data_IF_460390542939
#
_entry.id   IF_460390542939
#
_cell.length_a   1.000
_cell.length_b   1.000
_cell.length_c   1.000
_cell.angle_alpha   90.00
_cell.angle_beta   90.00
_cell.angle_gamma   90.00
#
_symmetry.space_group_name_H-M   'P 1'
#
loop_
_entity.id
_entity.type
_entity.pdbx_description
1 polymer ?
#
# COMPACT_ATOMS: atom_id res chain seq x y z
N UNK A 1 12.52 -8.15 -24.22
CA UNK A 1 11.87 -8.05 -22.99
C UNK A 1 10.58 -8.91 -23.16
N UNK A 2 9.69 -9.39 -22.14
CA UNK A 2 8.76 -9.66 -22.07
C UNK A 2 8.04 -8.45 -22.07
N UNK A 3 6.96 -8.37 -22.57
CA UNK A 3 5.74 -7.49 -22.77
C UNK A 3 4.69 -7.78 -21.58
N UNK A 4 5.61 -7.56 -20.50
CA UNK A 4 4.56 -7.80 -19.08
C UNK A 4 3.80 -6.65 -18.65
N UNK A 5 2.59 -7.22 -19.09
CA UNK A 5 0.95 -6.27 -18.93
C UNK A 5 0.76 -6.22 -17.34
N UNK A 6 0.21 -4.95 -16.80
CA UNK A 6 -0.73 -4.25 -15.95
C UNK A 6 -1.63 -5.86 -15.29
N UNK A 7 -2.59 -5.93 -16.56
CA UNK A 7 -3.18 -7.39 -16.19
C UNK A 7 -1.98 -8.56 -15.31
N UNK A 8 -1.15 -9.06 -16.10
CA UNK A 8 -0.57 -9.96 -15.62
C UNK A 8 -0.17 -9.78 -14.38
N UNK A 9 0.40 -8.52 -13.94
CA UNK A 9 0.79 -8.18 -12.25
C UNK A 9 -0.50 -7.76 -11.81
N UNK A 10 -1.34 -7.69 -11.82
CA UNK A 10 -2.82 -7.76 -11.54
C UNK A 10 -3.09 -9.21 -10.74
N UNK A 11 -3.53 -9.89 -12.07
CA UNK A 11 -3.27 -11.36 -11.56
C UNK A 11 -2.72 -12.17 -11.12
N UNK A 12 -1.52 -12.07 -11.07
CA UNK A 12 -0.38 -12.88 -10.18
C UNK A 12 -0.58 -11.96 -8.78
N UNK A 13 -0.58 -11.23 -8.40
CA UNK A 13 -0.78 -10.20 -7.32
C UNK A 13 -1.73 -10.80 -6.53
N UNK A 14 -2.55 -10.72 -7.25
CA UNK A 14 -4.39 -10.86 -6.53
C UNK A 14 -3.73 -12.35 -5.66
N UNK A 15 -3.21 -13.68 -6.12
CA UNK A 15 -2.86 -14.75 -5.73
C UNK A 15 -2.28 -14.67 -4.18
N UNK A 16 -1.39 -13.76 -4.09
CA UNK A 16 -0.57 -13.40 -3.25
C UNK A 16 -1.15 -12.67 -2.23
N UNK A 17 -1.48 -11.59 -2.60
CA UNK A 17 -2.73 -10.74 -1.59
C UNK A 17 -3.78 -11.34 -1.02
N UNK A 18 -3.80 -12.16 -1.43
CA UNK A 18 -5.57 -13.08 -0.67
C UNK A 18 -5.00 -13.95 0.46
N UNK A 19 -3.60 -14.49 0.48
CA UNK A 19 -2.73 -14.96 1.50
C UNK A 19 -1.86 -14.02 2.50
N UNK A 20 -2.93 -13.00 2.22
CA UNK A 20 -1.86 -11.68 3.56
C UNK A 20 -2.95 -11.69 4.08
N UNK A 21 -3.38 -10.30 4.63
CA UNK A 21 -4.23 -9.72 5.79
C UNK A 21 -5.52 -9.58 5.07
N UNK A 22 -6.62 -9.86 5.46
CA UNK A 22 -8.09 -9.37 5.26
C UNK A 22 -7.94 -8.14 4.35
N UNK A 23 -8.60 -7.85 3.01
CA UNK A 23 -8.48 -6.34 2.49
C UNK A 23 -7.12 -6.14 2.00
N UNK A 24 -6.08 -6.52 2.30
CA UNK A 24 -4.28 -6.56 1.35
C UNK A 24 -5.14 -6.62 -0.49
N UNK A 25 -5.88 -7.13 -0.48
CA UNK A 25 -5.94 -7.16 -2.21
C UNK A 25 -6.56 -5.64 -2.51
N UNK A 26 -7.97 -5.24 -1.98
CA UNK A 26 -8.38 -4.41 -1.99
C UNK A 26 -7.67 -3.10 -1.95
N UNK A 27 -6.85 -2.77 -0.79
CA UNK A 27 -5.73 -1.61 -0.55
C UNK A 27 -4.70 -1.75 -1.95
N UNK A 28 -4.20 -2.83 -1.77
CA UNK A 28 -3.32 -2.59 -3.00
C UNK A 28 -4.52 -2.40 -4.01
N UNK A 29 -5.47 -2.16 -4.80
CA UNK A 29 -6.07 -1.85 -6.09
C UNK A 29 -6.59 -0.29 -5.85
N UNK A 30 -6.44 0.01 -4.30
CA UNK A 30 -7.05 1.31 -4.07
C UNK A 30 -5.51 2.24 -4.26
N UNK A 31 -4.25 2.02 -4.05
CA UNK A 31 -2.64 2.14 -4.02
C UNK A 31 -2.67 2.21 -5.14
N UNK A 32 -2.78 1.22 -6.66
CA UNK A 32 -2.23 1.32 -7.50
C UNK A 32 -3.65 2.26 -7.99
N UNK A 33 -4.71 2.16 -7.90
CA UNK A 33 -5.23 3.68 -7.95
C UNK A 33 -4.71 4.87 -8.06
N UNK A 34 -4.24 5.45 -6.43
CA UNK A 34 -3.79 6.14 -6.28
C UNK A 34 -2.06 6.76 -6.97
N UNK A 35 -1.37 5.69 -7.34
CA UNK A 35 -0.32 5.69 -8.48
C UNK A 35 -0.44 6.00 -9.82
N UNK A 36 -1.79 5.74 -10.36
CA UNK A 36 -1.97 6.28 -11.19
C UNK A 36 -2.28 7.67 -11.36
N UNK A 37 -3.12 8.09 -10.64
CA UNK A 37 -3.47 9.33 -10.26
C UNK A 37 -2.79 10.84 -9.64
N UNK A 38 -1.80 10.09 -8.88
CA UNK A 38 0.03 10.66 -8.53
C UNK A 38 0.54 11.25 -9.87
N UNK A 39 0.71 9.74 -10.46
CA UNK A 39 1.96 9.28 -11.38
C UNK A 39 1.81 9.97 -12.59
N UNK A 40 0.78 10.18 -13.25
CA UNK A 40 0.46 10.06 -14.57
C UNK A 40 1.26 9.50 -15.36
N UNK A 41 1.55 9.91 -17.04
CA UNK A 41 2.06 9.58 -17.98
C UNK A 41 3.63 9.26 -17.93
N UNK A 42 3.97 8.54 -16.51
CA UNK A 42 5.57 8.48 -16.58
C UNK A 42 5.97 7.16 -17.36
N UNK A 43 7.34 7.55 -17.63
CA UNK A 43 7.59 5.98 -18.53
C UNK A 43 7.75 5.23 -17.84
N UNK A 44 8.40 5.53 -16.40
CA UNK A 44 8.29 3.81 -15.17
C UNK A 44 7.41 4.08 -14.60
N UNK A 45 6.18 4.22 -14.80
CA UNK A 45 4.63 4.31 -14.22
C UNK A 45 4.29 2.68 -13.91
N UNK A 46 5.14 1.84 -15.35
CA UNK A 46 4.98 0.31 -14.60
C UNK A 46 5.46 0.12 -13.66
N UNK A 47 6.32 0.58 -12.96
CA UNK A 47 7.39 -0.48 -12.51
C UNK A 47 6.57 -0.01 -10.59
N UNK A 48 5.95 1.44 -10.79
CA UNK A 48 5.25 2.10 -9.74
C UNK A 48 4.15 1.48 -9.12
N UNK A 49 3.42 1.13 -10.45
CA UNK A 49 1.96 -0.06 -10.51
C UNK A 49 2.45 -1.34 -9.83
N UNK A 50 2.99 -1.96 -10.31
CA UNK A 50 3.85 -3.41 -9.76
C UNK A 50 4.37 -2.88 -8.63
N UNK A 51 4.98 -2.03 -8.04
CA UNK A 51 5.09 -1.84 -6.66
C UNK A 51 3.82 -1.57 -5.90
N UNK A 52 2.85 -1.24 -6.33
CA UNK A 52 1.42 -0.89 -5.89
C UNK A 52 0.59 -1.93 -5.47
N UNK A 53 0.76 -2.86 -6.24
CA UNK A 53 -0.02 -4.49 -6.26
C UNK A 53 0.57 -5.14 -5.38
N UNK A 54 2.02 -5.56 -4.87
CA UNK A 54 3.07 -6.31 -4.23
C UNK A 54 3.31 -5.38 -2.99
N UNK A 55 3.14 -4.52 -2.42
CA UNK A 55 3.96 -3.44 -1.46
C UNK A 55 3.78 -4.27 -0.01
N UNK A 56 2.52 -4.69 0.13
CA UNK A 56 2.41 -5.37 1.42
C UNK A 56 2.21 -7.34 0.83
N UNK A 57 3.31 -7.31 0.34
CA UNK A 57 3.35 -8.97 -0.27
C UNK A 57 3.78 -9.84 1.52
N UNK A 58 4.86 -9.02 1.86
CA UNK A 58 5.58 -9.45 3.00
C UNK A 58 4.55 -10.22 4.09
N UNK A 59 3.33 -9.12 4.01
CA UNK A 59 2.10 -9.91 5.27
C UNK A 59 1.78 -11.93 4.76
N UNK A 60 2.12 -12.05 3.78
CA UNK A 60 1.67 -13.49 3.34
C UNK A 60 2.05 -14.35 4.58
N UNK A 61 0.51 -15.25 5.00
CA UNK A 61 0.88 -16.27 6.30
C UNK A 61 1.51 -15.30 7.44
N UNK A 62 1.26 -14.29 7.78
CA UNK A 62 1.53 -14.07 8.74
C UNK A 62 0.54 -13.47 9.75
N UNK A 63 -0.69 -13.45 9.52
CA UNK A 63 -1.71 -13.56 10.09
C UNK A 63 -2.69 -14.30 9.77
N UNK A 64 -3.72 -14.71 10.60
CA UNK A 64 -4.90 -15.47 10.31
C UNK A 64 -6.12 -14.65 9.23
N UNK A 65 -6.71 -14.77 8.88
CA UNK A 65 -8.08 -14.50 7.84
C UNK A 65 -9.09 -13.33 8.57
N UNK A 66 -8.53 -12.77 9.71
CA UNK A 66 -9.27 -12.15 10.88
C UNK A 66 -8.75 -11.24 10.18
N UNK A 67 -9.58 -10.03 11.30
CA UNK A 67 -9.57 -8.97 11.33
C UNK A 67 -8.02 -8.65 12.95
N UNK A 68 -7.62 -7.54 12.52
CA UNK A 68 -6.49 -7.34 13.36
C UNK A 68 -6.68 -5.81 14.34
N UNK A 69 -6.29 -5.89 15.52
CA UNK A 69 -6.31 -4.75 16.08
C UNK A 69 -5.08 -3.96 16.16
N UNK A 70 -4.70 -2.48 16.40
CA UNK A 70 -3.61 -1.78 16.17
C UNK A 70 -2.62 -2.27 16.85
N UNK A 71 -3.08 -2.85 17.96
CA UNK A 71 -1.56 -3.47 18.67
C UNK A 71 -1.07 -4.24 17.79
N UNK A 72 -1.39 -5.61 17.13
CA UNK A 72 -1.45 -6.68 16.63
C UNK A 72 -0.49 -6.20 15.51
N UNK A 73 -0.79 -5.13 14.93
CA UNK A 73 -0.63 -4.53 13.54
C UNK A 73 0.82 -4.16 14.02
N UNK A 74 0.87 -3.48 15.05
CA UNK A 74 2.26 -2.76 15.49
C UNK A 74 3.75 -3.61 15.62
N UNK A 75 2.88 -5.04 16.30
CA UNK A 75 3.69 -5.92 16.61
C UNK A 75 4.58 -6.87 15.15
N UNK A 76 3.27 -6.94 14.23
CA UNK A 76 3.45 -7.78 12.88
C UNK A 76 4.31 -7.33 12.40
N UNK A 77 4.40 -5.81 11.73
CA UNK A 77 4.71 -4.69 10.87
C UNK A 77 6.00 -4.93 10.86
N UNK A 78 7.41 -5.24 11.99
CA UNK A 78 8.59 -5.62 11.85
C UNK A 78 8.78 -6.49 10.54
N UNK A 79 7.81 -7.47 11.15
CA UNK A 79 7.85 -8.97 10.57
C UNK A 79 7.52 -9.01 8.85
N UNK A 80 6.42 -7.96 8.60
CA UNK A 80 5.92 -8.22 7.64
C UNK A 80 6.97 -7.45 6.86
N UNK A 81 7.57 -6.50 6.83
CA UNK A 81 8.55 -5.82 6.54
C UNK A 81 9.82 -6.49 6.27
N UNK A 82 10.45 -7.07 6.95
CA UNK A 82 11.69 -8.30 6.87
C UNK A 82 11.32 -9.13 5.97
N UNK A 83 10.18 -9.57 5.28
CA UNK A 83 9.62 -10.39 4.30
C UNK A 83 9.41 -9.77 3.15
N UNK A 84 9.25 -8.21 3.06
CA UNK A 84 8.37 -8.01 2.30
C UNK A 84 9.69 -7.82 0.55
N UNK A 85 11.49 -7.95 1.24
CA UNK A 85 12.15 -8.07 -0.11
C UNK A 85 12.13 -9.45 -0.99
N UNK A 86 12.16 -10.45 -0.09
CA UNK A 86 12.32 -11.69 -0.24
C UNK A 86 11.11 -12.14 -1.26
N UNK A 87 10.06 -11.90 -0.83
CA UNK A 87 8.59 -12.29 -1.67
C UNK A 87 8.60 -11.58 -2.89
N UNK A 88 8.64 -10.45 -2.60
CA UNK A 88 8.55 -9.14 -3.69
C UNK A 88 10.09 -10.00 -4.89
N UNK A 89 10.91 -10.18 -4.61
CA UNK A 89 12.12 -10.60 -5.41
C UNK A 89 11.11 -11.90 -6.23
N UNK A 90 11.20 -13.13 -5.50
CA UNK A 90 10.39 -13.78 -6.33
C UNK A 90 9.82 -13.80 -6.94
N UNK A 91 8.44 -13.13 -6.81
CA UNK A 91 6.99 -12.89 -7.59
C UNK A 91 7.57 -12.28 -9.26
N UNK A 92 8.67 -11.01 -8.50
CA UNK A 92 9.22 -10.80 -9.91
C UNK A 92 10.05 -11.14 -10.95
N UNK A 93 10.84 -12.36 -9.81
CA UNK A 93 12.01 -13.10 -11.15
C UNK A 93 10.57 -14.47 -12.00
N UNK A 94 9.81 -14.83 -11.29
CA UNK A 94 8.43 -15.48 -11.75
C UNK A 94 7.98 -14.77 -13.06
N UNK A 95 7.68 -13.29 -13.07
CA UNK A 95 6.84 -12.74 -13.89
C UNK A 95 8.35 -12.27 -14.81
N UNK A 96 9.57 -12.80 -14.58
CA UNK A 96 10.74 -12.02 -15.69
C UNK A 96 11.18 -11.18 -15.95
N UNK A 97 10.67 -10.07 -14.85
CA UNK A 97 11.43 -8.88 -14.65
C UNK A 97 12.98 -8.89 -14.72
N UNK A 98 13.68 -7.75 -15.12
CA UNK A 98 15.20 -7.44 -14.96
C UNK A 98 15.88 -7.52 -13.50
N UNK A 99 16.95 -7.79 -13.70
CA UNK A 99 17.73 -7.40 -12.30
C UNK A 99 17.49 -5.95 -11.37
N UNK A 100 17.49 -4.66 -12.98
CA UNK A 100 17.49 -3.13 -12.89
C UNK A 100 15.91 -3.35 -11.97
N UNK A 101 15.02 -3.39 -12.47
CA UNK A 101 13.52 -3.42 -12.64
C UNK A 101 13.21 -3.75 -11.12
N UNK A 102 13.77 -5.37 -10.54
CA UNK A 102 13.21 -5.88 -9.57
C UNK A 102 14.41 -4.65 -8.32
N UNK A 103 15.50 -4.21 -8.74
CA UNK A 103 16.31 -3.42 -7.55
C UNK A 103 15.25 -2.35 -7.27
N UNK A 104 14.61 -1.69 -8.62
CA UNK A 104 13.84 -0.44 -8.65
C UNK A 104 12.25 -0.80 -7.92
N UNK A 105 11.56 -2.17 -8.15
CA UNK A 105 10.52 -2.12 -7.36
C UNK A 105 10.85 -2.45 -6.44
N UNK A 106 12.03 -3.19 -5.53
CA UNK A 106 12.07 -3.47 -4.03
C UNK A 106 12.64 -2.20 -3.54
N UNK A 107 12.61 -0.85 -4.16
CA UNK A 107 13.06 -0.11 -3.75
C UNK A 107 12.18 1.06 -3.05
N UNK A 108 11.08 0.98 -4.22
CA UNK A 108 9.81 1.66 -3.96
C UNK A 108 8.95 0.95 -2.66
N UNK A 109 8.92 -0.06 -2.84
CA UNK A 109 8.19 -1.16 -1.78
C UNK A 109 8.87 -0.85 -0.11
N UNK A 110 10.29 -0.89 -0.39
CA UNK A 110 10.73 -0.15 0.93
C UNK A 110 10.86 1.44 1.26
N UNK A 111 10.10 2.04 0.44
CA UNK A 111 10.11 3.15 0.73
C UNK A 111 8.55 3.65 1.41
N UNK A 112 7.95 2.88 0.49
CA UNK A 112 6.51 2.90 1.24
C UNK A 112 6.61 2.22 2.48
N UNK A 113 7.37 0.72 2.89
CA UNK A 113 7.02 0.18 4.41
C UNK A 113 7.64 0.96 5.17
N UNK A 114 8.76 2.24 4.70
CA UNK A 114 9.39 2.77 5.86
C UNK A 114 8.62 4.48 6.12
N UNK A 115 7.73 4.39 5.06
CA UNK A 115 6.77 5.77 4.86
C UNK A 115 8.38 6.79 4.71
N UNK A 116 8.86 6.71 3.97
CA UNK A 116 10.30 7.45 3.50
C UNK A 116 10.59 7.91 2.20
N UNK A 117 10.79 8.76 1.94
CA UNK A 117 11.02 8.81 0.28
C UNK A 117 11.98 9.97 0.14
N UNK A 118 12.53 9.90 -0.81
CA UNK A 118 14.03 10.63 -1.02
C UNK A 118 13.80 10.94 -2.57
N UNK A 119 13.08 10.04 -3.37
CA UNK A 119 12.73 10.54 -5.02
C UNK A 119 11.17 10.60 -5.14
N UNK A 120 11.25 11.03 -6.29
CA UNK A 120 9.55 11.48 -6.87
C UNK A 120 9.07 10.41 -6.76
N UNK A 121 9.29 8.97 -7.45
CA UNK A 121 8.99 7.88 -7.89
C UNK A 121 8.06 7.42 -6.32
N UNK A 122 9.35 7.26 -5.43
CA UNK A 122 9.01 6.96 -3.83
C UNK A 122 8.23 7.62 -3.39
N UNK A 123 8.05 8.91 -3.64
CA UNK A 123 6.92 9.92 -3.28
C UNK A 123 5.63 9.78 -3.83
N UNK A 124 5.35 9.21 -5.07
CA UNK A 124 4.49 8.76 -5.40
C UNK A 124 3.57 7.12 -4.95
N UNK A 125 4.54 6.40 -4.76
CA UNK A 125 4.06 5.22 -3.70
C UNK A 125 3.67 5.12 -2.38
N UNK A 126 4.75 6.15 -1.85
CA UNK A 126 4.13 6.80 -0.07
C UNK A 126 3.29 7.19 0.22
N UNK A 127 2.44 8.29 -0.98
CA UNK A 127 1.51 8.79 -0.85
C UNK A 127 0.68 8.11 -1.33
N UNK A 128 0.45 7.27 -2.12
CA UNK A 128 -0.39 6.80 -2.54
C UNK A 128 -0.93 5.33 -1.71
N UNK A 129 -0.02 5.13 -1.23
CA UNK A 129 -0.24 4.18 0.09
C UNK A 129 -1.02 4.78 1.49
N UNK A 130 -0.13 5.81 1.78
CA UNK A 130 -1.18 6.73 2.63
C UNK A 130 -2.50 7.61 1.95
N UNK A 131 -2.56 7.60 1.30
CA UNK A 131 -4.51 8.16 0.82
C UNK A 131 -5.51 7.03 0.70
N UNK A 132 -4.73 5.71 0.00
CA UNK A 132 -5.45 4.37 -0.10
C UNK A 132 -6.20 4.04 1.54
N UNK A 133 -5.49 4.54 2.19
CA UNK A 133 -5.87 4.31 4.17
C UNK A 133 -7.00 5.46 4.32
N UNK A 134 -7.32 6.44 3.65
CA UNK A 134 -8.92 7.16 3.92
C UNK A 134 -9.97 7.00 3.67
N UNK A 135 -10.45 5.68 3.46
CA UNK A 135 -11.72 5.22 3.56
C UNK A 135 -12.23 4.29 4.49
N UNK A 136 -13.04 4.58 4.92
CA UNK A 136 -14.35 3.57 5.79
C UNK A 136 -13.86 2.01 4.98
N UNK A 137 -14.12 2.03 4.13
CA UNK A 137 -13.33 0.62 3.48
C UNK A 137 -12.39 -0.35 4.02
N UNK A 138 -11.40 0.61 3.97
CA UNK A 138 -10.54 0.26 4.17
C UNK A 138 -10.37 -0.27 5.81
N UNK A 139 -10.73 0.87 6.96
CA UNK A 139 -11.22 0.20 7.94
C UNK A 139 -11.95 -0.93 8.08
N UNK A 140 -13.14 -1.46 7.86
CA UNK A 140 -14.11 -2.16 7.60
C UNK A 140 -13.49 -3.64 6.95
N UNK A 141 -12.34 -3.53 6.22
CA UNK A 141 -11.70 -4.87 5.88
C UNK A 141 -10.48 -5.19 7.12
N UNK A 142 -9.53 -4.27 7.14
CA UNK A 142 -8.63 -4.97 7.97
C UNK A 142 -8.90 -4.77 9.69
N UNK A 143 -9.99 -3.81 10.10
CA UNK A 143 -9.75 -3.19 11.37
C UNK A 143 -11.09 -4.12 12.00
N UNK A 144 -10.88 -4.07 13.79
CA UNK A 144 -11.97 -4.54 14.23
C UNK A 144 -12.34 -2.98 14.66
N UNK A 145 -14.16 -2.68 14.84
CA UNK A 145 -15.16 -1.67 14.91
C UNK A 145 -14.55 -0.64 16.20
N UNK A 146 -13.96 -1.30 17.23
CA UNK A 146 -13.16 -0.91 18.20
C UNK A 146 -11.84 0.08 17.86
N UNK A 147 -11.61 -0.19 16.95
CA UNK A 147 -9.78 0.16 16.73
C UNK A 147 -10.15 1.80 15.66
N UNK A 148 -11.42 1.83 14.92
CA UNK A 148 -11.30 2.62 14.01
C UNK A 148 -11.07 4.38 14.01
N UNK A 149 -11.71 4.43 15.42
CA UNK A 149 -10.96 5.97 15.84
C UNK A 149 -9.96 6.00 16.39
N UNK A 150 -8.78 4.71 16.72
CA UNK A 150 -7.47 4.64 16.94
C UNK A 150 -6.69 4.88 15.37
N UNK A 151 -7.00 4.44 14.57
CA UNK A 151 -6.34 4.57 13.22
C UNK A 151 -6.65 5.46 12.73
N UNK A 152 -7.57 6.20 12.78
CA UNK A 152 -8.06 7.62 12.68
C UNK A 152 -6.90 8.42 13.07
N UNK A 153 -6.62 8.75 14.66
CA UNK A 153 -5.87 9.22 15.36
C UNK A 153 -4.59 9.24 15.09
N UNK A 154 -3.86 7.61 14.32
CA UNK A 154 -2.57 7.84 14.04
C UNK A 154 -2.73 8.30 12.89
N UNK A 155 -3.02 8.06 11.75
CA UNK A 155 -3.40 8.73 10.62
C UNK A 155 -3.16 10.16 10.16
N UNK A 156 -4.18 10.69 11.32
CA UNK A 156 -4.00 12.11 11.27
C UNK A 156 -2.53 12.59 11.67
N UNK A 157 -2.06 12.09 12.55
CA UNK A 157 -0.74 12.57 13.29
C UNK A 157 0.33 12.34 12.48
N UNK A 158 0.18 11.21 11.75
CA UNK A 158 1.48 10.74 10.99
C UNK A 158 1.63 11.09 9.58
N UNK A 159 0.59 11.05 9.24
CA UNK A 159 0.81 11.33 7.08
C UNK A 159 0.61 12.56 7.18
N UNK A 160 0.42 13.79 7.68
CA UNK A 160 1.10 15.56 7.32
C UNK A 160 2.58 15.11 7.01
N UNK A 161 3.16 14.30 7.67
CA UNK A 161 4.65 14.91 7.82
C UNK A 161 5.52 13.59 6.62
N UNK A 162 4.42 12.45 6.15
CA UNK A 162 4.88 11.52 5.08
C UNK A 162 4.47 12.17 3.42
N UNK A 163 3.12 12.88 3.35
CA UNK A 163 2.58 13.49 2.34
C UNK A 163 3.48 14.38 1.74
N UNK A 164 3.86 13.73 0.27
CA UNK A 164 5.02 14.98 -0.39
C UNK A 164 4.98 15.75 -1.53
N UNK A 165 3.96 14.95 -2.43
CA UNK A 165 3.42 15.30 -3.61
C UNK A 165 2.59 16.43 -3.59
N UNK A 166 2.67 17.27 -4.20
CA UNK A 166 1.39 18.41 -4.05
C UNK A 166 -0.22 17.80 -4.29
N UNK A 167 -0.15 17.54 -5.42
CA UNK A 167 -1.63 16.79 -5.41
C UNK A 167 -1.95 16.19 -4.05
N UNK A 168 -1.09 15.24 -3.36
CA UNK A 168 -1.72 14.39 -2.25
C UNK A 168 -1.77 14.76 -1.42
N UNK A 169 -0.76 16.38 -0.92
CA UNK A 169 -1.26 17.05 0.03
C UNK A 169 -2.60 18.14 -0.14
N UNK A 170 -2.89 18.66 -1.21
CA UNK A 170 -4.19 19.17 -1.63
C UNK A 170 -5.57 18.43 -1.43
N UNK A 171 -5.45 16.79 -1.43
CA UNK A 171 -6.21 16.07 -1.12
C UNK A 171 -6.77 15.29 0.33
N UNK A 172 -5.30 15.33 1.30
CA UNK A 172 -4.89 14.64 1.98
C UNK A 172 -6.19 15.43 3.14
N UNK A 173 -6.41 16.78 3.44
CA UNK A 173 -7.29 17.19 4.63
C UNK A 173 -8.50 16.98 4.11
N UNK A 174 -9.26 16.83 2.95
CA UNK A 174 -10.45 16.47 2.11
C UNK A 174 -10.57 14.22 2.75
N UNK A 175 -9.84 14.06 2.12
CA UNK A 175 -10.19 12.90 2.35
C UNK A 175 -10.42 12.68 4.13
N UNK A 176 -8.96 12.73 4.77
CA UNK A 176 -9.25 13.02 5.86
C UNK A 176 -10.56 13.08 6.83
N UNK A 177 -10.86 14.39 6.64
CA UNK A 177 -12.70 14.89 7.47
C UNK A 177 -13.68 14.04 6.51
N UNK A 178 -13.46 13.24 5.23
CA UNK A 178 -14.67 12.21 4.87
C UNK A 178 -14.45 10.92 5.61
N UNK A 179 -13.35 10.84 5.79
CA UNK A 179 -12.70 9.22 6.54
C UNK A 179 -13.64 9.62 7.93
N UNK A 180 -13.26 10.82 9.01
CA UNK A 180 -14.02 11.05 10.12
C UNK A 180 -15.17 10.91 10.00
N UNK A 181 -15.81 11.95 8.72
CA UNK A 181 -17.52 11.46 9.08
C UNK A 181 -18.02 10.08 8.61
N UNK A 182 -18.12 9.32 7.97
CA UNK A 182 -17.97 7.88 7.76
C UNK A 182 -17.98 7.14 9.00
N UNK A 183 -17.04 7.36 9.74
CA UNK A 183 -16.87 6.71 11.11
C UNK A 183 -17.89 7.11 12.19
N UNK A 184 -18.18 8.40 12.22
CA UNK A 184 -19.19 8.48 13.44
C UNK A 184 -20.54 8.28 12.65
N UNK A 185 -20.70 8.37 11.21
CA UNK A 185 -22.07 7.78 11.36
C UNK A 185 -22.19 6.27 11.00
N UNK A 186 -20.87 5.66 11.62
CA UNK A 186 -21.12 3.56 11.44
C UNK A 186 -20.93 3.41 13.02
N UNK A 187 -20.74 4.78 13.76
CA UNK A 187 -20.78 3.95 15.65
C UNK A 187 -22.13 4.25 16.19
#
# INVERSE_FOLDING_TARGET
MSNITESQIRNEAERHLLLCRPGDWNHAQRVVFWVKELGGDREDILLIITAGYIHDIGWEGLVTKEKITLDELLELEDSANKNSKSFATNFLKDLHFSSENIDTINRLIRAADKHQSSQEDEAIIVDADSLSKLTIDHLKEKFEKSEWMKMYGLWAGKFLERVKTEKAKSLYPKLLAELKDSIEKEL
#
